data_IF_329281716308
#
_entry.id   IF_329281716308
#
_cell.length_a   1.000
_cell.length_b   1.000
_cell.length_c   1.000
_cell.angle_alpha   90.00
_cell.angle_beta   90.00
_cell.angle_gamma   90.00
#
_symmetry.space_group_name_H-M   'P 1'
#
loop_
_entity.id
_entity.type
_entity.pdbx_description
1 polymer ?
#
# COMPACT_ATOMS: atom_id res chain seq x y z
N UNK A 1 -18.83 17.04 1.77
CA UNK A 1 -18.87 15.55 1.74
C UNK A 1 -19.49 15.05 0.26
N UNK A 2 -19.54 16.04 -0.64
CA UNK A 2 -20.35 15.70 -2.31
C UNK A 2 -19.43 15.10 -3.18
N UNK A 3 -18.11 14.50 -2.64
CA UNK A 3 -17.47 13.40 -3.61
C UNK A 3 -17.18 12.03 -2.58
N UNK A 4 -17.57 11.81 -1.90
CA UNK A 4 -17.75 10.56 -1.13
C UNK A 4 -17.62 9.13 -2.26
N UNK A 5 -18.65 9.62 -3.11
CA UNK A 5 -18.92 8.17 -4.00
C UNK A 5 -17.98 8.36 -5.02
N UNK A 6 -17.35 9.32 -5.78
CA UNK A 6 -16.08 9.52 -6.74
C UNK A 6 -15.04 8.98 -5.66
N UNK A 7 -14.77 9.38 -4.46
CA UNK A 7 -13.75 9.00 -4.04
C UNK A 7 -13.74 7.49 -3.67
N UNK A 8 -14.48 6.83 -3.74
CA UNK A 8 -14.86 5.38 -3.42
C UNK A 8 -14.60 4.59 -4.44
N UNK A 9 -15.49 5.17 -5.61
CA UNK A 9 -14.96 4.74 -6.91
C UNK A 9 -13.43 4.73 -7.46
N UNK A 10 -12.85 5.55 -7.01
CA UNK A 10 -11.04 6.11 -7.25
C UNK A 10 -10.30 4.85 -6.46
N UNK A 11 -11.26 4.74 -5.12
CA UNK A 11 -10.21 3.56 -4.13
C UNK A 11 -10.21 2.16 -4.66
N UNK A 12 -11.11 1.90 -5.28
CA UNK A 12 -11.28 0.94 -6.13
C UNK A 12 -10.23 0.33 -7.17
N UNK A 13 -10.66 1.42 -7.97
CA UNK A 13 -9.80 1.20 -9.02
C UNK A 13 -8.32 1.62 -8.84
N UNK A 14 -7.64 1.98 -7.93
CA UNK A 14 -6.71 2.48 -7.38
C UNK A 14 -6.27 0.86 -6.70
N UNK A 15 -7.30 0.55 -6.10
CA UNK A 15 -6.79 -0.69 -5.28
C UNK A 15 -6.53 -2.00 -6.12
N UNK A 16 -7.41 -1.93 -7.44
CA UNK A 16 -7.45 -3.25 -7.98
C UNK A 16 -6.27 -3.04 -8.61
N UNK A 17 -5.84 -1.83 -8.99
CA UNK A 17 -4.67 -1.57 -10.23
C UNK A 17 -3.55 -2.64 -10.12
N UNK A 18 -2.88 -3.37 -10.89
CA UNK A 18 -1.07 -4.03 -10.40
C UNK A 18 -0.66 -3.00 -9.72
N UNK A 19 0.14 -3.69 -8.84
CA UNK A 19 1.09 -3.00 -8.49
C UNK A 19 1.87 -4.25 -7.62
N UNK A 20 2.93 -3.37 -7.12
CA UNK A 20 4.40 -4.72 -6.59
C UNK A 20 3.58 -5.36 -5.28
N UNK A 21 3.05 -4.62 -4.80
CA UNK A 21 2.28 -5.37 -3.44
C UNK A 21 1.07 -6.02 -3.28
N UNK A 22 0.12 -5.66 -4.84
CA UNK A 22 -0.93 -6.37 -5.04
C UNK A 22 -0.68 -7.87 -5.33
N UNK A 23 0.73 -7.94 -6.36
CA UNK A 23 1.28 -9.10 -6.81
C UNK A 23 2.16 -10.21 -5.96
N UNK A 24 2.63 -9.35 -4.71
CA UNK A 24 3.15 -10.48 -3.40
C UNK A 24 1.94 -11.20 -3.04
N UNK A 25 0.86 -9.86 -2.55
CA UNK A 25 -0.32 -10.99 -1.87
C UNK A 25 -0.98 -11.55 -2.82
N UNK A 26 -1.06 -11.79 -4.21
CA UNK A 26 -1.59 -12.45 -5.08
C UNK A 26 -0.58 -13.81 -4.88
N UNK A 27 0.75 -13.77 -5.33
CA UNK A 27 1.54 -14.95 -4.70
C UNK A 27 1.42 -15.53 -3.51
N UNK A 28 1.52 -14.82 -2.14
CA UNK A 28 0.89 -15.00 -1.09
C UNK A 28 -0.29 -16.22 -0.96
N UNK A 29 -1.22 -15.53 -1.76
CA UNK A 29 -2.69 -16.24 -1.77
C UNK A 29 -2.33 -17.40 -2.40
N UNK A 30 -2.27 -17.39 -3.49
CA UNK A 30 -1.98 -18.72 -4.28
C UNK A 30 -1.18 -19.95 -3.62
N UNK A 31 0.08 -19.63 -2.38
CA UNK A 31 0.78 -20.67 -2.01
C UNK A 31 0.40 -21.12 -0.10
N UNK A 32 -0.15 -20.20 0.43
CA UNK A 32 -0.54 -19.83 1.68
C UNK A 32 -1.85 -19.87 1.70
N UNK A 33 -2.06 -19.92 3.66
CA UNK A 33 -3.95 -20.28 3.49
C UNK A 33 -3.92 -18.44 3.62
N UNK A 34 -5.23 -17.89 3.77
CA UNK A 34 -6.11 -16.28 3.58
C UNK A 34 -5.45 -15.70 4.78
N UNK A 35 -5.63 -17.02 6.10
CA UNK A 35 -4.97 -16.37 7.55
C UNK A 35 -4.24 -16.00 7.86
N UNK A 36 -3.23 -16.77 7.14
CA UNK A 36 -1.46 -16.74 7.21
C UNK A 36 -0.99 -15.12 6.20
N UNK A 37 -2.22 -14.85 5.02
CA UNK A 37 -1.96 -13.76 4.17
C UNK A 37 -2.72 -12.65 4.56
N UNK A 38 -3.53 -12.50 5.96
CA UNK A 38 -4.01 -11.60 6.71
C UNK A 38 -3.37 -10.22 6.64
N UNK A 39 -2.35 -11.16 7.76
CA UNK A 39 -1.43 -9.84 8.26
C UNK A 39 -0.90 -9.12 7.18
N UNK A 40 -0.33 -9.43 5.85
CA UNK A 40 -0.08 -8.73 4.95
C UNK A 40 -0.57 -8.03 4.13
N UNK A 41 -2.09 -8.52 4.11
CA UNK A 41 -3.27 -7.24 3.68
C UNK A 41 -3.49 -6.38 4.56
N UNK A 42 -3.63 -7.00 5.92
CA UNK A 42 -3.23 -5.68 6.89
C UNK A 42 -2.83 -4.51 6.85
N UNK A 43 -0.86 -5.00 6.92
CA UNK A 43 -0.39 -4.26 7.02
C UNK A 43 -0.21 -3.32 5.04
N UNK A 44 -0.53 -3.83 5.11
CA UNK A 44 -0.63 -3.25 3.34
C UNK A 44 -1.63 -2.06 2.99
N UNK A 45 -2.74 -2.60 3.95
CA UNK A 45 -4.16 -1.53 3.71
C UNK A 45 -3.82 -0.13 4.64
N UNK A 46 -3.27 -0.67 5.91
CA UNK A 46 -3.05 0.51 6.98
C UNK A 46 -1.64 1.17 7.02
N UNK A 47 -0.98 0.70 6.04
CA UNK A 47 -0.02 1.85 5.59
C UNK A 47 -0.18 2.46 4.47
N UNK A 48 -1.35 1.66 3.30
CA UNK A 48 -1.53 2.92 2.68
C UNK A 48 -2.60 4.14 2.82
N UNK A 49 -3.44 4.01 3.93
CA UNK A 49 -4.16 4.46 4.58
C UNK A 49 -3.21 5.63 5.56
N UNK A 50 -2.46 5.35 6.43
CA UNK A 50 -1.36 6.20 7.01
C UNK A 50 -0.83 7.76 6.30
N UNK A 51 -0.29 6.84 4.56
CA UNK A 51 0.28 7.58 3.53
C UNK A 51 -0.46 8.54 3.38
N UNK A 52 -1.95 8.05 3.25
CA UNK A 52 -3.25 9.30 2.67
C UNK A 52 -3.17 10.38 3.90
N UNK A 53 -3.28 9.41 4.97
CA UNK A 53 -3.10 10.56 5.92
C UNK A 53 -2.22 11.78 6.18
N UNK A 54 -0.89 11.07 6.26
CA UNK A 54 0.24 11.67 5.98
C UNK A 54 0.75 12.87 5.09
N UNK A 55 0.18 12.65 3.87
CA UNK A 55 0.06 13.19 3.43
C UNK A 55 -0.69 14.29 2.96
N UNK A 56 -1.83 14.28 3.21
CA UNK A 56 -3.33 14.76 3.58
C UNK A 56 -2.96 15.73 4.63
N UNK A 57 -1.82 15.58 5.65
CA UNK A 57 -1.96 16.73 7.30
C UNK A 57 -0.87 17.77 6.48
N UNK A 58 -0.31 17.37 5.10
CA UNK A 58 0.65 18.45 4.41
C UNK A 58 2.16 18.00 4.35
N UNK A 59 2.88 17.00 5.07
CA UNK A 59 3.76 16.59 5.29
C UNK A 59 4.37 16.01 4.08
N UNK A 60 3.42 15.23 3.23
CA UNK A 60 3.99 14.67 1.64
C UNK A 60 4.31 15.84 0.46
N UNK A 61 3.84 16.59 0.58
CA UNK A 61 4.33 17.71 -0.30
C UNK A 61 5.21 18.71 0.21
N UNK A 62 5.77 18.67 1.35
CA UNK A 62 7.03 19.03 1.83
C UNK A 62 8.42 17.90 1.48
N UNK A 63 8.16 16.89 1.54
CA UNK A 63 8.77 15.63 1.04
C UNK A 63 8.83 15.42 -0.04
N UNK A 64 8.14 15.77 -1.01
CA UNK A 64 8.35 15.77 -2.59
C UNK A 64 8.92 16.97 -2.86
N UNK A 65 9.23 18.40 -2.36
CA UNK A 65 9.76 19.14 -2.36
C UNK A 65 11.46 19.17 -2.87
N UNK A 66 12.00 18.01 -2.62
CA UNK A 66 13.20 17.16 -2.70
C UNK A 66 13.45 16.28 -3.44
N UNK A 67 13.68 16.64 -4.67
CA UNK A 67 14.16 15.32 -5.92
C UNK A 67 14.73 14.28 -5.16
N UNK A 68 15.89 14.14 -4.44
CA UNK A 68 16.97 13.53 -3.66
C UNK A 68 15.81 12.43 -3.18
N UNK A 69 15.03 12.95 -2.44
CA UNK A 69 13.63 11.50 -0.94
C UNK A 69 13.24 11.11 -2.62
N UNK A 70 12.59 12.30 -3.54
CA UNK A 70 11.76 11.07 -4.27
C UNK A 70 13.27 9.99 -5.12
N UNK A 71 14.07 10.43 -5.82
CA UNK A 71 14.88 9.14 -6.23
C UNK A 71 15.11 8.19 -5.22
N UNK A 72 15.57 8.12 -3.50
CA UNK A 72 16.08 7.26 -2.41
C UNK A 72 14.64 6.67 -2.40
N UNK A 73 13.50 7.32 -2.58
CA UNK A 73 12.74 6.11 -2.86
C UNK A 73 12.37 5.33 -3.67
N UNK A 74 12.33 5.89 -4.98
CA UNK A 74 12.39 4.92 -6.08
C UNK A 74 13.42 4.06 -5.80
N UNK A 75 15.18 3.89 -6.16
CA UNK A 75 15.91 3.19 -5.48
C UNK A 75 15.64 2.02 -5.12
N UNK A 76 15.27 2.40 -3.67
CA UNK A 76 14.47 1.58 -2.54
C UNK A 76 13.95 0.67 -2.98
N UNK A 77 12.72 1.19 -3.27
CA UNK A 77 11.91 0.54 -3.93
C UNK A 77 12.29 -0.30 -4.83
N UNK A 78 12.93 0.25 -5.95
CA UNK A 78 13.30 -0.73 -6.79
C UNK A 78 14.04 -2.04 -6.64
N UNK A 79 15.13 -1.42 -5.42
CA UNK A 79 15.93 -2.85 -4.31
C UNK A 79 14.87 -3.66 -3.88
N UNK A 80 13.96 -3.24 -2.87
CA UNK A 80 13.52 -3.95 -2.67
C UNK A 80 12.82 -5.00 -3.01
N UNK A 81 11.83 -4.06 -4.26
CA UNK A 81 11.18 -5.36 -5.40
C UNK A 81 12.00 -6.44 -6.18
N UNK A 82 13.35 -6.10 -6.29
CA UNK A 82 14.60 -7.13 -6.77
C UNK A 82 14.66 -7.82 -5.89
N UNK A 83 14.83 -7.58 -4.71
CA UNK A 83 14.89 -8.66 -3.77
C UNK A 83 14.30 -9.50 -3.68
N UNK A 84 12.53 -8.96 -3.53
CA UNK A 84 11.89 -9.91 -3.63
C UNK A 84 11.12 -11.00 -4.40
N UNK A 85 11.24 -10.13 -5.65
CA UNK A 85 11.24 -11.03 -6.93
C UNK A 85 12.10 -12.53 -7.20
N UNK A 86 13.46 -11.75 -6.43
CA UNK A 86 14.74 -13.03 -6.56
C UNK A 86 13.90 -14.08 -5.41
N UNK A 87 13.36 -13.77 -4.19
CA UNK A 87 12.85 -14.83 -3.14
C UNK A 87 12.07 -15.17 -3.50
N UNK A 88 10.97 -14.47 -4.48
CA UNK A 88 9.57 -15.37 -4.91
C UNK A 88 10.33 -16.40 -6.18
N UNK A 89 11.18 -15.93 -6.69
CA UNK A 89 11.48 -16.67 -8.10
C UNK A 89 12.85 -18.07 -7.51
N UNK A 90 13.37 -17.96 -6.29
CA UNK A 90 14.41 -19.18 -5.78
C UNK A 90 13.02 -19.79 -4.73
N UNK A 91 12.12 -19.52 -4.67
CA UNK A 91 10.80 -20.03 -3.74
C UNK A 91 10.67 -21.49 -4.06
N UNK A 92 11.36 -22.51 -3.63
CA UNK A 92 11.11 -23.94 -4.33
C UNK A 92 10.11 -24.26 -3.52
N UNK A 93 8.53 -24.72 -3.73
CA UNK A 93 7.86 -25.57 -2.83
C UNK A 93 8.25 -26.89 -3.34
N UNK A 94 8.90 -27.45 -2.73
CA UNK A 94 8.98 -28.93 -2.54
C UNK A 94 7.20 -29.81 -2.36
N UNK A 95 6.86 -29.96 -3.49
CA UNK A 95 5.64 -30.60 -3.28
C UNK A 95 5.26 -31.88 -2.35
N UNK A 96 5.46 -31.10 -1.23
CA UNK A 96 4.63 -32.12 -0.52
C UNK A 96 2.98 -31.93 -0.01
N UNK A 97 2.08 -32.68 -0.03
CA UNK A 97 0.83 -32.37 -0.55
C UNK A 97 0.81 -32.73 1.19
N UNK A 98 1.82 -32.09 2.48
CA UNK A 98 1.27 -31.17 3.44
C UNK A 98 1.09 -29.76 3.44
N UNK A 99 -0.16 -29.46 3.93
CA UNK A 99 -0.32 -27.97 4.26
C UNK A 99 0.49 -27.22 5.06
N UNK A 100 2.02 -26.95 4.03
CA UNK A 100 3.40 -26.25 4.67
C UNK A 100 2.52 -25.13 6.30
N UNK A 101 2.59 -25.39 7.52
CA UNK A 101 2.18 -24.78 8.64
C UNK A 101 3.06 -23.39 9.01
N UNK A 102 3.77 -23.21 7.81
CA UNK A 102 5.08 -22.19 7.69
C UNK A 102 4.03 -20.81 7.60
N UNK A 103 4.73 -19.60 8.05
CA UNK A 103 4.46 -18.66 7.74
C UNK A 103 4.92 -18.34 6.23
N UNK A 104 4.19 -17.20 5.47
CA UNK A 104 4.69 -16.48 4.23
C UNK A 104 5.86 -15.63 4.81
N UNK A 105 6.66 -15.69 4.32
CA UNK A 105 8.09 -14.77 4.26
C UNK A 105 8.06 -13.12 4.31
N UNK A 106 6.80 -12.69 4.05
CA UNK A 106 6.88 -11.04 4.66
C UNK A 106 5.74 -11.19 5.66
N UNK A 107 5.41 -10.59 6.60
CA UNK A 107 4.60 -10.15 7.93
C UNK A 107 3.73 -8.60 7.52
N UNK A 108 2.89 -8.01 8.25
CA UNK A 108 2.68 -7.15 8.74
C UNK A 108 3.67 -5.69 8.67
N UNK A 109 4.57 -6.24 9.34
CA UNK A 109 5.71 -5.26 9.21
C UNK A 109 6.44 -5.08 8.12
N UNK A 110 6.88 -5.60 7.42
CA UNK A 110 7.30 -5.54 6.10
C UNK A 110 6.81 -5.00 4.86
N UNK A 111 5.26 -5.49 5.00
CA UNK A 111 3.86 -5.00 4.13
C UNK A 111 3.90 -3.51 4.33
N UNK A 112 3.68 -3.02 5.91
CA UNK A 112 3.45 -1.77 5.98
C UNK A 112 4.28 -0.69 5.72
N UNK A 113 5.94 -1.09 6.54
CA UNK A 113 6.93 -0.32 5.62
C UNK A 113 7.20 -0.26 3.85
N UNK A 114 7.01 -1.45 3.23
CA UNK A 114 6.69 -1.25 1.58
C UNK A 114 5.59 -0.55 1.11
N UNK A 115 5.11 -0.04 1.69
CA UNK A 115 4.16 0.75 1.61
C UNK A 115 4.55 2.72 1.40
N UNK A 116 5.37 2.77 2.18
CA UNK A 116 6.27 3.91 2.40
C UNK A 116 7.32 3.89 1.56
N UNK A 117 7.56 3.11 0.74
CA UNK A 117 8.75 3.20 -0.29
C UNK A 117 8.17 2.58 -1.73
N UNK A 118 6.61 2.09 -1.71
CA UNK A 118 6.03 1.91 -3.05
C UNK A 118 5.37 3.43 -3.69
N UNK A 119 5.98 3.47 -4.79
CA UNK A 119 5.85 4.96 -5.49
C UNK A 119 4.04 4.96 -5.59
N UNK A 120 3.68 3.58 -6.30
CA UNK A 120 1.95 3.64 -6.52
C UNK A 120 0.96 4.21 -5.34
N UNK A 121 1.64 4.24 -4.24
CA UNK A 121 0.82 4.20 -3.09
C UNK A 121 0.81 5.85 -2.55
N UNK A 122 2.63 6.31 -3.06
CA UNK A 122 2.02 8.04 -3.23
C UNK A 122 1.70 8.56 -4.43
N UNK A 123 1.75 8.08 -5.38
CA UNK A 123 0.99 9.04 -6.40
C UNK A 123 -0.38 9.23 -6.14
N UNK A 124 -0.98 7.60 -5.89
CA UNK A 124 -2.45 7.78 -5.10
C UNK A 124 -2.52 8.19 -4.11
N UNK A 125 -1.88 8.71 -3.00
CA UNK A 125 -2.30 9.36 -1.62
C UNK A 125 -2.04 10.97 -2.29
N UNK A 126 -1.37 11.31 -2.95
CA UNK A 126 -1.44 12.62 -4.26
C UNK A 126 -2.60 13.42 -4.85
N UNK A 127 -3.23 12.08 -5.12
CA UNK A 127 -4.23 12.09 -6.54
C UNK A 127 -5.27 12.03 -5.43
N UNK A 128 -5.46 11.73 -3.96
CA UNK A 128 -6.36 11.43 -2.74
C UNK A 128 -6.47 13.28 -2.92
N UNK A 129 -5.24 13.80 -2.75
CA UNK A 129 -5.29 15.15 -1.65
C UNK A 129 -5.81 16.02 -2.47
N UNK A 130 -5.31 16.16 -3.97
CA UNK A 130 -5.40 16.86 -4.93
C UNK A 130 -6.81 17.27 -5.50
N UNK A 131 -7.34 15.55 -5.60
CA UNK A 131 -8.74 15.86 -6.02
C UNK A 131 -9.93 16.05 -4.97
N UNK A 132 -9.94 15.53 -4.22
CA UNK A 132 -10.58 15.14 -2.87
C UNK A 132 -10.88 16.11 -1.38
N UNK A 133 -9.68 16.50 -1.36
CA UNK A 133 -9.83 17.52 -0.01
C UNK A 133 -9.76 18.82 -0.78
N UNK A 134 -10.68 19.66 0.23
CA UNK A 134 -11.36 20.54 0.10
C UNK A 134 -9.97 21.40 1.45
N UNK A 135 -9.18 22.88 0.74
CA UNK A 135 -8.49 23.54 1.62
C UNK A 135 -9.34 24.08 2.39
N UNK A 136 -9.07 24.20 3.99
CA UNK A 136 -10.05 25.09 4.85
C UNK A 136 -9.61 24.50 6.48
N UNK A 137 -10.60 24.82 7.10
CA UNK A 137 -10.69 25.10 8.91
C UNK A 137 -10.62 23.55 9.14
N UNK A 138 -11.36 22.26 8.33
CA UNK A 138 -11.33 20.72 8.35
C UNK A 138 -10.46 19.81 7.86
N UNK A 139 -9.07 20.78 7.21
CA UNK A 139 -8.76 19.47 6.56
C UNK A 139 -7.85 18.09 7.10
N UNK A 140 -8.11 18.16 8.72
CA UNK A 140 -8.01 17.50 9.58
C UNK A 140 -9.29 16.03 9.37
N UNK A 141 -10.42 16.46 9.74
CA UNK A 141 -11.16 15.99 9.26
C UNK A 141 -11.57 15.30 8.50
N UNK A 142 -11.63 16.24 6.86
CA UNK A 142 -12.11 15.17 5.45
C UNK A 142 -10.69 14.22 5.28
N UNK A 143 -9.15 14.62 5.84
CA UNK A 143 -8.46 13.87 5.17
C UNK A 143 -8.66 12.63 6.04
N UNK A 144 -8.66 12.42 7.89
CA UNK A 144 -8.79 11.23 8.46
C UNK A 144 -10.15 10.04 8.37
N UNK A 145 -11.09 11.06 7.32
CA UNK A 145 -12.29 10.13 7.12
C UNK A 145 -11.76 9.24 5.63
N UNK A 146 -11.39 10.67 4.70
CA UNK A 146 -10.89 9.91 3.41
C UNK A 146 -9.73 8.63 3.80
N UNK A 147 -8.83 8.53 4.32
CA UNK A 147 -7.92 7.55 5.08
C UNK A 147 -8.87 6.71 5.43
N UNK A 148 -10.11 6.73 6.39
CA UNK A 148 -10.64 5.46 6.81
C UNK A 148 -11.58 5.09 5.80
N UNK A 149 -11.67 5.52 4.68
CA UNK A 149 -12.63 5.03 3.76
C UNK A 149 -11.69 4.21 2.76
N UNK A 150 -10.80 5.06 2.19
CA UNK A 150 -9.72 4.16 2.03
C UNK A 150 -8.76 2.47 2.78
N UNK A 151 -8.65 2.81 4.01
CA UNK A 151 -8.59 1.09 4.46
C UNK A 151 -9.37 0.53 3.98
N UNK A 152 -10.77 0.65 4.51
CA UNK A 152 -12.50 -0.16 4.18
C UNK A 152 -12.24 -0.38 2.88
N UNK A 153 -11.83 0.14 1.59
CA UNK A 153 -11.89 -0.35 0.28
C UNK A 153 -10.72 -0.96 0.10
N UNK A 154 -9.28 -0.42 0.75
CA UNK A 154 -8.17 -1.12 -0.32
C UNK A 154 -8.24 -2.83 0.12
N UNK A 155 -8.92 -3.36 1.33
CA UNK A 155 -8.71 -4.53 1.76
C UNK A 155 -8.97 -5.98 0.65
#
# INVERSE_FOLDING_TARGET
MENLTAFSLFAIVASITPGPTNFIILSLSSHYKISKTLPVILGSCIGAALLVLVVGIGLGSTILAYPVIQKIMTWSGLIWLTVLAWKLYNYNPVISLEKNEQYPPIGFKAAFLMQAINPKTWMMAFAVISVYTKQGQDILINVSILSCIFLLIAF
#
